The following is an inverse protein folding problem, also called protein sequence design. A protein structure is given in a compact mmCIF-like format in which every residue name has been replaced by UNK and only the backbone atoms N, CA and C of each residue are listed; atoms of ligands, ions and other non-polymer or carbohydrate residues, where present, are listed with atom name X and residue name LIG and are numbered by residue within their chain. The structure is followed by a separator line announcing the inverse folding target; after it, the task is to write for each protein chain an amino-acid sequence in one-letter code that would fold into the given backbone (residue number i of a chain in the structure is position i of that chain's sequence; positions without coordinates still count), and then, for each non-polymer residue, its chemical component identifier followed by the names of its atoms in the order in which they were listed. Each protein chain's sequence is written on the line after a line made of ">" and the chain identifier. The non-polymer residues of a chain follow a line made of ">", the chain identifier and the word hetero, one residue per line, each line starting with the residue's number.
data_IF_611217327881
#
_entry.id   IF_611217327881
#
_cell.length_a   1.000
_cell.length_b   1.000
_cell.length_c   1.000
_cell.angle_alpha   90.00
_cell.angle_beta   90.00
_cell.angle_gamma   90.00
#
_symmetry.space_group_name_H-M   'P 1'
#
loop_
_entity.id
_entity.type
_entity.pdbx_description
1 polymer ?
#
# COMPACT_ATOMS: atom_id res chain seq x y z
N UNK A 1 22.18 30.38 -20.71
CA UNK A 1 21.25 29.30 -20.68
C UNK A 1 20.80 29.38 -19.53
N UNK A 2 19.27 29.73 -19.57
CA UNK A 2 18.02 29.88 -18.46
C UNK A 2 18.09 28.35 -17.93
N UNK A 3 18.47 27.85 -17.54
CA UNK A 3 17.85 26.64 -16.87
C UNK A 3 16.48 25.89 -16.57
N UNK A 4 15.76 25.49 -17.80
CA UNK A 4 14.60 24.69 -17.87
C UNK A 4 14.43 24.44 -16.21
N UNK A 5 13.61 24.70 -15.34
CA UNK A 5 13.14 24.07 -14.12
C UNK A 5 12.23 22.82 -14.76
N UNK A 6 12.68 21.64 -14.35
CA UNK A 6 12.07 20.47 -14.47
C UNK A 6 11.10 20.33 -13.95
N UNK A 7 9.75 20.24 -14.39
CA UNK A 7 8.63 20.04 -13.44
C UNK A 7 8.45 18.67 -12.49
N UNK A 8 8.22 19.36 -11.45
CA UNK A 8 8.12 17.81 -10.36
C UNK A 8 7.03 17.33 -10.74
N UNK A 9 6.28 15.86 -10.78
CA UNK A 9 5.35 15.59 -10.59
C UNK A 9 5.19 14.36 -9.59
N UNK A 10 4.02 14.53 -8.69
CA UNK A 10 3.87 13.72 -7.65
C UNK A 10 3.07 12.76 -7.98
N UNK A 11 2.88 11.25 -8.52
CA UNK A 11 2.26 10.29 -8.81
C UNK A 11 1.43 10.47 -7.07
N UNK A 12 0.14 10.39 -7.68
CA UNK A 12 -0.89 10.30 -5.81
C UNK A 12 -1.92 10.36 -6.45
N UNK A 13 -2.70 9.42 -6.51
CA UNK A 13 -4.40 9.92 -6.36
C UNK A 13 -5.01 10.31 -5.51
N UNK A 14 -4.50 10.15 -4.17
CA UNK A 14 -4.69 11.63 -3.06
C UNK A 14 -3.90 12.28 -2.90
N UNK A 15 -2.88 12.06 -1.85
CA UNK A 15 -2.01 12.58 -1.45
C UNK A 15 -0.29 12.05 -1.30
N UNK A 16 0.61 12.94 -1.12
CA UNK A 16 1.75 12.41 -1.45
C UNK A 16 2.20 11.87 0.47
N UNK A 17 1.75 12.23 1.14
CA UNK A 17 1.60 12.04 2.86
C UNK A 17 0.31 12.79 3.35
N UNK A 18 -0.28 11.94 4.04
CA UNK A 18 -1.85 12.49 4.86
C UNK A 18 -1.77 13.52 5.65
N UNK A 19 -0.91 15.16 5.07
CA UNK A 19 -0.92 15.90 5.67
C UNK A 19 -1.12 17.16 4.62
N UNK A 20 -2.30 17.88 4.99
CA UNK A 20 -3.38 19.03 3.97
C UNK A 20 -1.76 19.76 3.80
N UNK A 21 -1.32 20.71 5.06
CA UNK A 21 -0.50 21.65 4.61
C UNK A 21 0.89 21.37 3.80
N UNK A 22 1.36 19.82 3.99
CA UNK A 22 2.58 19.82 3.16
C UNK A 22 2.17 19.74 1.75
N UNK A 23 1.07 19.34 1.43
CA UNK A 23 0.55 19.06 -0.35
C UNK A 23 0.39 20.56 -0.30
N UNK A 24 -0.59 21.48 0.32
CA UNK A 24 -0.56 22.34 0.01
C UNK A 24 0.47 23.21 -0.45
N UNK A 25 1.87 22.85 0.58
CA UNK A 25 3.19 24.01 0.48
C UNK A 25 4.03 23.38 -1.14
N UNK A 26 3.85 21.90 -1.24
CA UNK A 26 4.75 21.54 -1.99
C UNK A 26 3.63 21.56 -3.25
N UNK A 27 2.21 21.66 -3.53
CA UNK A 27 1.87 22.73 -4.66
C UNK A 27 2.56 23.65 -5.18
N UNK A 28 2.40 24.52 -4.17
CA UNK A 28 3.32 26.05 -4.00
C UNK A 28 4.27 26.50 -4.41
N UNK A 29 5.21 25.26 -4.43
CA UNK A 29 6.31 25.34 -4.84
C UNK A 29 6.50 24.77 -6.36
N UNK A 30 5.05 24.37 -6.92
CA UNK A 30 5.31 24.08 -8.69
C UNK A 30 4.82 22.38 -8.72
N UNK A 31 4.54 21.95 -7.66
CA UNK A 31 4.44 20.22 -7.47
C UNK A 31 3.09 20.17 -8.18
N UNK A 32 3.13 19.20 -9.20
CA UNK A 32 2.16 18.84 -9.91
C UNK A 32 1.50 17.10 -9.48
N UNK A 33 -0.08 16.82 -8.96
CA UNK A 33 -0.13 15.68 -8.38
C UNK A 33 -0.89 15.11 -10.00
N UNK A 34 -0.61 14.06 -9.91
CA UNK A 34 -0.81 13.49 -11.34
C UNK A 34 -1.85 12.32 -10.19
N UNK A 35 -2.81 11.56 -11.35
CA UNK A 35 -3.15 10.11 -11.58
C UNK A 35 -2.49 9.02 -11.60
N UNK A 36 -1.86 9.43 -13.29
CA UNK A 36 -1.37 8.26 -13.97
C UNK A 36 -0.19 9.09 -14.89
N UNK A 37 0.64 7.66 -15.17
CA UNK A 37 2.24 8.22 -15.60
C UNK A 37 2.06 8.90 -16.80
N UNK A 38 1.06 8.67 -17.72
CA UNK A 38 1.05 9.14 -18.90
C UNK A 38 0.69 10.56 -18.77
N UNK A 39 0.70 11.89 -17.29
CA UNK A 39 0.29 12.54 -17.30
C UNK A 39 2.02 13.44 -17.04
N UNK A 40 2.68 12.47 -17.19
CA UNK A 40 3.94 13.03 -16.59
C UNK A 40 4.21 13.36 -17.74
N UNK A 41 5.20 14.68 -18.25
CA UNK A 41 6.23 14.95 -18.88
C UNK A 41 7.18 13.75 -18.99
N UNK A 42 8.08 13.31 -20.31
CA UNK A 42 9.28 13.01 -20.53
C UNK A 42 10.63 13.19 -19.76
N UNK A 43 10.86 14.42 -19.23
CA UNK A 43 11.67 15.24 -18.61
C UNK A 43 11.08 15.84 -17.47
N UNK A 44 10.17 15.35 -16.70
CA UNK A 44 9.40 15.35 -15.73
C UNK A 44 10.75 14.79 -15.03
N UNK A 45 10.44 14.99 -13.25
CA UNK A 45 10.74 14.57 -12.20
C UNK A 45 9.91 13.48 -11.25
N UNK A 46 9.71 12.73 -11.23
CA UNK A 46 8.55 11.72 -10.38
C UNK A 46 8.77 11.80 -9.45
N UNK A 47 7.98 11.68 -8.32
CA UNK A 47 7.72 10.74 -7.10
C UNK A 47 6.58 10.22 -6.83
N UNK A 48 7.36 9.01 -6.18
CA UNK A 48 6.37 7.83 -6.03
C UNK A 48 5.57 8.40 -4.04
N UNK A 49 4.39 7.89 -4.27
CA UNK A 49 3.92 8.36 -3.02
C UNK A 49 4.42 7.82 -1.83
N UNK A 50 3.93 7.67 -0.43
CA UNK A 50 4.20 7.38 0.75
C UNK A 50 3.61 5.63 0.84
N UNK A 51 2.50 5.59 0.24
CA UNK A 51 1.53 4.59 -0.02
C UNK A 51 1.96 3.70 -1.34
N UNK A 52 3.49 3.72 -1.75
CA UNK A 52 3.58 2.90 -2.70
C UNK A 52 2.92 3.04 -3.96
N UNK A 53 3.99 1.60 -4.79
CA UNK A 53 3.19 1.62 -6.48
C UNK A 53 3.55 -0.06 -6.51
N UNK A 54 2.55 -0.64 -7.44
CA UNK A 54 2.67 -1.72 -8.25
C UNK A 54 3.93 -2.05 -9.00
N UNK A 55 4.10 -3.43 -9.25
CA UNK A 55 5.40 -3.33 -10.04
C UNK A 55 4.57 -2.78 -11.69
N UNK A 56 3.92 -3.06 -11.92
CA UNK A 56 3.31 -2.85 -13.29
C UNK A 56 3.38 -1.00 -13.16
N UNK A 57 3.52 -0.53 -12.34
CA UNK A 57 3.40 1.38 -12.37
C UNK A 57 5.23 1.63 -12.40
N UNK A 58 6.13 0.74 -11.70
CA UNK A 58 7.40 0.57 -11.51
C UNK A 58 7.96 0.07 -13.09
N UNK A 59 7.53 -0.67 -13.77
CA UNK A 59 8.39 -1.20 -15.01
C UNK A 59 7.70 -0.17 -16.06
N UNK A 60 6.74 0.36 -16.03
CA UNK A 60 6.43 1.62 -17.10
C UNK A 60 6.91 2.54 -16.62
N UNK A 61 7.65 3.32 -15.69
CA UNK A 61 8.38 4.52 -15.42
C UNK A 61 9.63 4.08 -15.80
N UNK A 62 10.17 2.54 -15.90
CA UNK A 62 11.43 2.38 -15.93
C UNK A 62 11.31 2.49 -17.61
N UNK A 63 10.31 1.88 -18.34
CA UNK A 63 10.45 1.63 -19.56
C UNK A 63 10.25 3.00 -20.42
N UNK A 64 9.66 4.19 -20.11
CA UNK A 64 9.73 5.13 -20.19
C UNK A 64 10.63 6.10 -19.97
N UNK A 65 11.74 5.63 -19.38
CA UNK A 65 13.13 6.42 -18.85
C UNK A 65 12.67 7.60 -17.77
N UNK A 66 11.42 7.57 -16.99
CA UNK A 66 11.21 8.35 -15.80
C UNK A 66 12.25 8.51 -15.10
N UNK A 67 12.59 9.86 -14.56
CA UNK A 67 13.70 9.93 -13.62
C UNK A 67 12.70 9.98 -11.96
N UNK A 68 12.56 8.89 -11.34
CA UNK A 68 11.70 8.99 -10.20
C UNK A 68 12.35 8.93 -8.87
N UNK A 69 11.99 9.43 -8.01
CA UNK A 69 12.18 8.85 -6.97
C UNK A 69 11.44 8.18 -5.77
N UNK A 70 11.54 6.79 -4.96
CA UNK A 70 10.69 6.44 -4.42
C UNK A 70 10.50 6.80 -3.01
N UNK A 71 9.49 7.41 -2.69
CA UNK A 71 9.13 7.73 -1.00
C UNK A 71 8.16 7.15 -0.70
N UNK A 72 8.15 6.14 -0.72
CA UNK A 72 7.40 4.79 0.17
C UNK A 72 7.73 4.73 1.19
N UNK A 73 6.60 4.53 2.10
CA UNK A 73 7.13 4.88 3.36
C UNK A 73 7.95 3.20 4.10
N UNK A 74 8.86 3.35 4.94
CA UNK A 74 9.83 2.17 5.20
C UNK A 74 8.57 0.92 5.73
N UNK A 75 7.63 1.40 6.33
CA UNK A 75 6.25 0.46 6.68
C UNK A 75 5.65 -0.13 5.71
N UNK A 76 5.37 0.65 4.49
CA UNK A 76 4.75 -0.26 3.73
C UNK A 76 5.71 -0.86 2.54
N UNK A 77 6.64 -0.53 2.40
CA UNK A 77 7.84 -1.09 1.96
C UNK A 77 8.24 -2.47 2.13
N UNK A 78 7.68 -2.42 3.81
CA UNK A 78 7.84 -3.79 5.10
C UNK A 78 6.88 -4.63 4.38
N UNK A 79 5.82 -4.40 4.34
CA UNK A 79 4.45 -5.54 3.57
C UNK A 79 4.54 -5.52 2.81
N UNK A 80 4.96 -4.73 1.66
CA UNK A 80 5.54 -5.26 -0.12
C UNK A 80 6.15 -6.28 0.07
N UNK A 81 7.40 -6.24 1.02
CA UNK A 81 8.60 -7.66 0.68
C UNK A 81 7.96 -8.63 1.20
N UNK A 82 7.09 -8.47 2.38
CA UNK A 82 6.49 -9.82 2.79
C UNK A 82 5.28 -9.86 1.97
N UNK A 83 4.65 -9.53 1.15
CA UNK A 83 4.04 -10.05 0.18
C UNK A 83 4.71 -10.95 -0.81
N UNK A 84 5.85 -9.95 -1.62
CA UNK A 84 6.56 -10.98 -1.95
C UNK A 84 7.16 -12.13 -1.43
N UNK A 85 7.50 -12.42 -0.46
CA UNK A 85 8.12 -13.05 0.02
C UNK A 85 7.31 -14.06 0.23
N UNK A 86 6.00 -14.02 0.68
CA UNK A 86 5.46 -15.19 1.29
C UNK A 86 4.67 -15.29 -0.41
N UNK A 87 4.23 -15.39 -1.30
CA UNK A 87 3.63 -15.39 -2.86
C UNK A 87 4.90 -16.19 -3.23
N UNK A 88 6.53 -16.14 -2.96
CA UNK A 88 7.67 -17.24 -3.44
C UNK A 88 7.23 -18.65 -2.74
N UNK A 89 6.79 -18.88 -1.82
CA UNK A 89 6.56 -19.51 -0.96
C UNK A 89 5.53 -20.20 -1.68
N UNK A 90 4.59 -19.44 -2.12
CA UNK A 90 3.43 -20.22 -2.71
C UNK A 90 2.21 -20.32 -1.61
N UNK A 91 2.29 -19.74 -1.08
CA UNK A 91 1.40 -19.07 0.16
C UNK A 91 -0.08 -18.37 -0.20
N UNK A 92 -1.23 -18.80 0.05
CA UNK A 92 -2.22 -17.58 -0.06
C UNK A 92 -2.20 -16.75 0.83
N UNK A 93 -2.59 -15.67 0.64
CA UNK A 93 -2.33 -14.27 1.29
C UNK A 93 -3.69 -13.60 1.16
N UNK A 94 -4.28 -13.27 2.56
CA UNK A 94 -5.02 -12.59 3.27
C UNK A 94 -4.81 -10.59 3.73
N UNK A 95 -4.79 -9.95 2.85
CA UNK A 95 -4.77 -8.60 3.32
C UNK A 95 -6.06 -7.88 3.27
N UNK A 96 -5.90 -7.73 4.69
CA UNK A 96 -6.98 -6.64 5.46
C UNK A 96 -6.56 -4.93 4.63
N UNK A 97 -7.83 -4.56 4.05
CA UNK A 97 -7.25 -2.97 4.07
C UNK A 97 -8.85 -2.64 3.29
N UNK A 98 -8.84 -1.45 2.41
CA UNK A 98 -10.42 -0.78 1.62
C UNK A 98 -9.85 -1.16 0.23
N UNK A 99 -10.76 -1.09 -0.13
CA UNK A 99 -10.62 -1.38 -1.51
C UNK A 99 -10.84 0.12 -2.51
N UNK A 100 -9.74 0.25 -3.58
CA UNK A 100 -9.48 1.62 -4.19
C UNK A 100 -8.49 2.20 -3.18
N UNK A 101 -7.69 2.09 -2.04
CA UNK A 101 -7.22 2.99 -1.63
C UNK A 101 -5.80 2.38 -1.90
N UNK A 102 -5.15 3.65 -2.66
CA UNK A 102 -3.43 3.51 -3.28
C UNK A 102 -2.37 2.95 -2.43
N UNK A 103 -2.51 2.61 -1.07
CA UNK A 103 -1.44 1.52 -0.80
C UNK A 103 -1.94 -0.22 -0.71
N UNK A 104 -3.09 -0.48 -0.94
CA UNK A 104 -4.02 -1.34 -0.90
C UNK A 104 -4.00 -2.09 -2.55
N UNK A 105 -4.00 -1.48 -3.50
CA UNK A 105 -3.42 -0.87 -5.01
C UNK A 105 -1.63 -1.70 -5.04
N UNK A 106 -1.14 -0.90 -4.38
CA UNK A 106 0.39 -0.75 -4.44
C UNK A 106 0.74 -2.27 -3.86
N UNK A 107 0.34 -1.89 -2.97
CA UNK A 107 0.52 -3.84 -2.44
C UNK A 107 -0.30 -5.14 -3.21
N UNK A 108 -1.41 -4.84 -3.55
CA UNK A 108 -1.61 -6.03 -4.49
C UNK A 108 -1.35 -6.28 -5.51
N UNK A 109 -0.88 -4.90 -6.17
CA UNK A 109 0.15 -5.09 -7.28
C UNK A 109 1.63 -5.42 -7.31
N UNK A 110 1.89 -5.72 -5.98
CA UNK A 110 3.17 -6.45 -5.63
C UNK A 110 3.22 -8.07 -5.67
N UNK A 111 2.24 -8.80 -5.90
CA UNK A 111 2.00 -10.06 -5.77
C UNK A 111 1.82 -10.76 -7.30
N UNK A 112 3.18 -11.73 -7.58
CA UNK A 112 3.72 -11.70 -8.38
C UNK A 112 2.72 -12.52 -9.06
N UNK A 113 2.84 -12.46 -10.54
CA UNK A 113 1.60 -13.13 -11.54
C UNK A 113 1.72 -14.81 -11.92
N UNK A 114 3.07 -15.03 -11.38
CA UNK A 114 3.41 -16.17 -12.14
C UNK A 114 3.58 -17.33 -10.27
N UNK A 115 3.30 -16.69 -9.07
CA UNK A 115 3.04 -17.35 -7.71
C UNK A 115 1.76 -18.17 -7.73
N UNK A 116 2.26 -19.45 -7.17
CA UNK A 116 1.37 -20.93 -6.83
C UNK A 116 -0.20 -20.55 -6.25
N UNK A 117 0.43 -19.30 -5.15
CA UNK A 117 -0.78 -18.87 -4.56
C UNK A 117 -1.66 -17.50 -4.67
N UNK A 118 -2.48 -17.49 -4.40
CA UNK A 118 -3.21 -15.99 -4.67
C UNK A 118 -3.25 -15.12 -3.56
N UNK A 119 -3.76 -13.45 -4.10
CA UNK A 119 -3.91 -12.93 -2.79
C UNK A 119 -5.41 -12.45 -3.04
N UNK A 120 -5.72 -12.00 -1.51
CA UNK A 120 -7.03 -11.78 -0.92
C UNK A 120 -7.02 -10.26 -0.25
N UNK A 121 -8.26 -9.87 -0.67
CA UNK A 121 -8.70 -8.36 0.04
C UNK A 121 -9.87 -8.59 1.10
N UNK A 122 -9.54 -8.45 2.35
CA UNK A 122 -11.19 -8.57 3.41
C UNK A 122 -11.05 -7.10 3.46
N UNK A 123 -12.22 -6.61 3.85
CA UNK A 123 -12.40 -4.95 3.90
C UNK A 123 -12.65 -4.95 5.15
N UNK A 124 -13.78 -5.65 5.64
CA UNK A 124 -15.18 -5.90 6.79
C UNK A 124 -15.25 -7.38 7.44
N UNK A 125 -15.57 -7.43 8.69
CA UNK A 125 -15.79 -8.32 9.26
C UNK A 125 -17.06 -9.35 8.61
N UNK A 126 -17.96 -9.08 7.77
CA UNK A 126 -18.82 -9.77 7.01
C UNK A 126 -17.60 -10.82 5.84
N UNK A 127 -17.09 -9.87 5.39
CA UNK A 127 -16.01 -10.52 4.41
C UNK A 127 -15.05 -11.87 4.59
N UNK A 128 -14.67 -11.67 5.86
CA UNK A 128 -13.83 -12.52 6.70
C UNK A 128 -14.96 -13.58 6.95
N UNK A 129 -15.70 -13.59 7.37
CA UNK A 129 -16.61 -14.93 7.67
C UNK A 129 -16.97 -15.47 6.24
N UNK A 130 -17.02 -14.47 4.96
CA UNK A 130 -17.37 -15.21 3.95
C UNK A 130 -16.49 -15.60 3.43
N UNK A 131 -15.27 -15.37 2.99
CA UNK A 131 -14.18 -15.64 2.57
C UNK A 131 -13.84 -16.84 1.87
N UNK A 132 -13.98 -17.81 0.98
CA UNK A 132 -13.09 -18.97 0.10
C UNK A 132 -12.19 -18.89 0.21
N UNK A 133 -11.16 -19.79 0.39
CA UNK A 133 -9.43 -19.74 0.34
C UNK A 133 -9.28 -21.07 -0.04
N UNK A 134 -8.14 -20.96 -1.23
CA UNK A 134 -7.75 -22.09 -1.90
C UNK A 134 -6.90 -22.94 -1.27
N UNK A 135 -5.88 -22.47 0.15
CA UNK A 135 -4.96 -23.22 0.54
C UNK A 135 -5.22 -22.74 1.99
N UNK A 136 -6.20 -23.13 2.63
CA UNK A 136 -6.51 -22.53 4.11
C UNK A 136 -5.31 -23.02 4.58
N UNK A 137 -4.71 -24.09 4.90
CA UNK A 137 -3.47 -24.49 5.52
C UNK A 137 -2.28 -23.87 5.39
N UNK A 138 -2.12 -23.26 4.39
CA UNK A 138 -1.25 -22.18 3.27
C UNK A 138 -1.26 -20.81 3.65
N UNK A 139 -1.57 -20.09 4.59
CA UNK A 139 -2.46 -18.83 4.78
C UNK A 139 -0.97 -17.88 5.31
N UNK A 140 -1.24 -16.82 4.68
CA UNK A 140 -0.43 -15.70 5.20
C UNK A 140 -1.41 -14.53 5.37
N UNK A 141 -1.38 -13.55 6.95
CA UNK A 141 -1.86 -12.05 7.11
C UNK A 141 -0.62 -11.02 6.47
N UNK A 142 -1.52 -10.01 5.67
CA UNK A 142 -0.92 -8.73 6.15
C UNK A 142 -1.97 -7.49 6.27
N UNK A 143 -1.29 -6.61 6.79
CA UNK A 143 -2.83 -5.46 6.56
C UNK A 143 -2.15 -4.27 5.87
N UNK A 144 -3.16 -3.10 5.72
CA UNK A 144 -2.84 -1.54 5.28
C UNK A 144 -2.55 -1.19 6.45
N UNK A 145 -1.46 -0.08 6.19
CA UNK A 145 -0.64 0.35 7.61
C UNK A 145 -1.23 1.33 8.32
N UNK A 146 -2.56 1.63 7.81
CA UNK A 146 -3.48 3.08 8.08
C UNK A 146 -4.71 2.64 8.48
N UNK A 147 -4.93 1.20 9.20
CA UNK A 147 -6.07 0.81 9.65
C UNK A 147 -6.21 1.12 10.97
N UNK A 148 -7.78 1.02 11.72
CA UNK A 148 -7.65 0.94 13.10
C UNK A 148 -7.32 -0.23 13.59
N UNK A 149 -6.67 -0.38 14.85
CA UNK A 149 -6.06 -1.20 15.14
C UNK A 149 -7.00 -2.18 16.17
N UNK A 150 -7.97 -1.56 16.22
CA UNK A 150 -9.51 -2.11 16.99
C UNK A 150 -10.12 -2.67 15.95
N UNK A 151 -10.32 -1.99 14.91
CA UNK A 151 -11.29 -2.65 13.76
C UNK A 151 -10.42 -3.63 13.15
N UNK A 152 -9.27 -3.66 12.78
CA UNK A 152 -8.69 -4.96 12.40
C UNK A 152 -8.85 -5.55 13.34
N UNK A 153 -7.89 -5.78 14.76
CA UNK A 153 -8.31 -6.78 15.68
C UNK A 153 -10.00 -8.04 15.26
N UNK A 154 -10.50 -7.19 15.50
CA UNK A 154 -12.00 -8.09 15.05
C UNK A 154 -11.64 -9.11 14.14
N UNK A 155 -11.24 -8.34 12.78
CA UNK A 155 -11.19 -9.16 12.17
C UNK A 155 -10.15 -10.34 11.84
N UNK A 156 -9.11 -10.08 12.18
CA UNK A 156 -7.91 -10.81 12.49
C UNK A 156 -8.26 -12.25 13.77
N UNK A 157 -9.10 -11.79 14.50
CA UNK A 157 -9.61 -13.12 15.48
C UNK A 157 -10.60 -13.61 14.25
N UNK A 158 -11.68 -12.83 13.61
CA UNK A 158 -12.30 -13.96 12.96
C UNK A 158 -11.50 -15.15 11.90
N UNK A 159 -10.79 -14.27 11.09
CA UNK A 159 -10.07 -14.97 10.58
C UNK A 159 -8.78 -16.15 10.78
N UNK A 160 -8.65 -15.92 12.12
CA UNK A 160 -8.08 -16.93 13.34
C UNK A 160 -8.91 -17.79 13.31
N UNK A 161 -10.02 -17.96 13.64
CA UNK A 161 -11.07 -18.57 14.00
C UNK A 161 -11.59 -20.05 13.30
N UNK A 162 -11.66 -19.25 12.05
CA UNK A 162 -11.78 -20.17 10.30
C UNK A 162 -10.58 -20.94 10.21
N UNK A 163 -9.49 -20.39 10.09
CA UNK A 163 -8.50 -20.41 9.73
C UNK A 163 -7.05 -20.57 10.66
N UNK A 164 -7.16 -21.45 11.47
CA UNK A 164 -6.43 -21.86 13.12
C UNK A 164 -4.54 -21.47 12.64
N UNK A 165 -4.44 -21.67 11.33
CA UNK A 165 -3.03 -22.12 11.13
C UNK A 165 -2.33 -20.53 10.01
N UNK A 166 -3.04 -19.78 9.86
CA UNK A 166 -2.67 -18.44 9.67
C UNK A 166 -1.77 -17.67 9.60
N UNK A 167 -0.58 -17.87 9.20
CA UNK A 167 0.91 -17.03 9.73
C UNK A 167 0.46 -15.43 9.72
N UNK A 168 0.75 -14.89 10.69
CA UNK A 168 0.82 -13.21 10.77
C UNK A 168 1.98 -12.96 10.91
N UNK A 169 1.86 -11.25 10.73
CA UNK A 169 3.80 -10.78 10.29
C UNK A 169 4.14 -10.92 11.61
N UNK A 170 5.57 -10.67 11.37
CA UNK A 170 6.31 -10.94 12.86
C UNK A 170 5.95 -9.29 13.81
N UNK A 171 6.22 -8.64 12.61
CA UNK A 171 5.90 -7.35 13.82
C UNK A 171 4.71 -6.56 13.19
N UNK A 172 3.45 -5.53 13.86
CA UNK A 172 2.52 -4.97 13.70
C UNK A 172 2.99 -4.35 12.35
N UNK A 173 1.80 -4.20 11.48
CA UNK A 173 1.69 -3.52 10.31
C UNK A 173 1.31 -2.20 10.36
N UNK A 174 0.03 -1.86 10.94
CA UNK A 174 -0.22 -0.65 11.25
C UNK A 174 0.54 0.04 12.23
N UNK A 175 0.64 1.53 11.52
CA UNK A 175 1.42 2.72 11.73
C UNK A 175 1.06 3.12 13.06
N UNK A 176 1.97 3.43 13.66
CA UNK A 176 2.58 4.14 15.49
C UNK A 176 1.69 5.22 15.20
N UNK A 177 2.00 6.58 13.73
CA UNK A 177 1.38 7.55 13.92
C UNK A 177 0.03 7.66 13.62
N UNK A 178 -0.64 6.37 12.85
CA UNK A 178 -2.04 6.37 12.50
C UNK A 178 -2.74 6.40 14.16
N UNK A 179 -2.24 5.13 14.74
CA UNK A 179 -2.41 5.04 16.41
C UNK A 179 -2.99 5.54 17.03
N UNK A 180 -1.42 6.95 17.18
CA UNK A 180 -1.81 7.52 17.98
C UNK A 180 -2.44 8.75 17.91
N UNK A 181 -3.00 9.06 16.96
CA UNK A 181 -3.99 10.50 16.12
C UNK A 181 -5.36 9.57 16.62
N UNK A 182 -5.11 8.12 16.17
CA UNK A 182 -6.73 7.74 16.76
C UNK A 182 -6.74 7.61 18.44
N UNK A 183 -6.17 7.27 19.15
CA UNK A 183 -5.88 7.22 20.71
C UNK A 183 -6.17 8.73 20.78
N UNK A 184 -5.58 9.69 20.37
CA UNK A 184 -6.16 10.99 20.82
C UNK A 184 -7.39 11.51 20.22
N UNK A 185 -7.89 10.98 19.44
CA UNK A 185 -9.45 11.32 19.13
C UNK A 185 -10.23 10.48 19.77
N UNK A 186 -9.79 9.65 20.34
CA UNK A 186 -10.90 8.69 21.17
C UNK A 186 -10.60 9.21 23.00
N UNK A 187 -9.37 9.94 23.12
CA UNK A 187 -9.67 10.78 24.54
C UNK A 187 -10.18 12.22 24.88
N UNK A 188 -10.65 12.44 23.65
CA UNK A 188 -11.88 13.74 23.88
C UNK A 188 -13.00 13.74 24.41
#
# INVERSE_FOLDING_TARGET
>A
RLRRQRQMCIRDRHEVVHNRKVVEDLKSRGAKFVDELSEIPDDGITIFSAHGISDQVEKEAKLRNLKFFDATCPLVSKVHKEVIRFAQTGKDIIMIGHKNHPEVEGTLGRFPGDSKGNMYLVENLLQAENIEINQPNNLCLVTQTTLSVSDTEEIVLKLKERFPLILEPKSEDICYATQNRQDAVLSL
#
